data_IF_040746200657
#
_entry.id   IF_040746200657
#
_cell.length_a   1.000
_cell.length_b   1.000
_cell.length_c   1.000
_cell.angle_alpha   90.00
_cell.angle_beta   90.00
_cell.angle_gamma   90.00
#
_symmetry.space_group_name_H-M   'P 1'
#
loop_
_entity.id
_entity.type
_entity.pdbx_description
1 polymer ?
#
# COMPACT_ATOMS: atom_id res chain seq x y z
N UNK A 1 13.74 -8.60 9.50
CA UNK A 1 13.48 -10.05 8.98
C UNK A 1 12.08 -10.49 8.78
N UNK A 2 11.63 -10.47 7.22
CA UNK A 2 10.36 -11.19 7.11
C UNK A 2 10.23 -12.45 7.61
N UNK A 3 9.65 -11.97 9.14
CA UNK A 3 8.89 -13.82 10.07
C UNK A 3 8.04 -14.59 9.42
N UNK A 4 7.72 -14.58 8.27
CA UNK A 4 6.50 -15.34 7.90
C UNK A 4 6.88 -16.49 6.94
N UNK A 5 7.94 -16.54 6.35
CA UNK A 5 8.25 -17.67 5.40
C UNK A 5 7.65 -17.72 4.12
N UNK A 6 8.01 -18.48 3.32
CA UNK A 6 6.62 -18.39 1.59
C UNK A 6 5.47 -18.29 2.07
N UNK A 7 4.95 -18.62 3.05
CA UNK A 7 3.77 -17.89 3.16
C UNK A 7 3.51 -16.81 3.80
N UNK A 8 4.49 -16.53 4.38
CA UNK A 8 3.98 -14.90 4.92
C UNK A 8 4.16 -14.00 3.49
N UNK A 9 5.44 -14.26 2.72
CA UNK A 9 5.59 -13.29 1.51
C UNK A 9 4.26 -13.68 0.58
N UNK A 10 3.70 -14.90 0.23
CA UNK A 10 2.78 -14.53 -0.61
C UNK A 10 1.31 -14.09 -0.42
N UNK A 11 1.18 -14.07 0.93
CA UNK A 11 0.26 -13.30 1.86
C UNK A 11 0.04 -11.38 1.53
N UNK A 12 1.46 -11.57 1.61
CA UNK A 12 2.20 -9.89 1.74
C UNK A 12 1.75 -9.44 0.04
N UNK A 13 2.45 -10.11 -0.95
CA UNK A 13 2.51 -9.75 -2.41
C UNK A 13 0.83 -9.69 -2.56
N UNK A 14 0.31 -10.22 -2.49
CA UNK A 14 -1.46 -10.38 -2.28
C UNK A 14 -2.06 -9.48 -1.80
N UNK A 15 -2.15 -9.19 -0.60
CA UNK A 15 -2.19 -8.03 0.14
C UNK A 15 -1.76 -6.72 -0.53
N UNK A 16 -0.47 -6.57 -1.09
CA UNK A 16 -0.12 -5.44 -1.76
C UNK A 16 -1.08 -5.47 -3.23
N UNK A 17 -1.08 -6.27 -3.93
CA UNK A 17 -1.70 -6.45 -5.32
C UNK A 17 -3.09 -5.88 -5.03
N UNK A 18 -4.02 -6.16 -4.24
CA UNK A 18 -5.41 -6.24 -3.99
C UNK A 18 -5.82 -4.55 -3.75
N UNK A 19 -4.44 -3.83 -3.32
CA UNK A 19 -4.48 -2.52 -3.12
C UNK A 19 -3.89 -1.40 -4.18
N UNK A 20 -3.65 -1.79 -5.17
CA UNK A 20 -3.04 -1.21 -5.99
C UNK A 20 -4.16 0.04 -7.19
N UNK A 21 -5.20 -0.47 -6.59
CA UNK A 21 -5.94 0.39 -7.46
C UNK A 21 -6.45 1.62 -6.30
N UNK A 22 -6.30 1.87 -4.87
CA UNK A 22 -6.26 2.31 -3.88
C UNK A 22 -5.52 3.54 -3.83
N UNK A 23 -4.21 3.00 -4.20
CA UNK A 23 -2.85 3.74 -4.79
C UNK A 23 -3.34 4.94 -6.01
N UNK A 24 -3.98 4.23 -7.14
CA UNK A 24 -4.43 4.89 -8.41
C UNK A 24 -5.49 5.84 -7.96
N UNK A 25 -6.48 5.54 -7.63
CA UNK A 25 -7.53 6.34 -6.65
C UNK A 25 -7.09 7.44 -5.52
N UNK A 26 -6.23 7.87 -5.14
CA UNK A 26 -5.37 8.28 -4.08
C UNK A 26 -4.85 9.36 -4.76
N UNK A 27 -3.65 9.00 -5.77
CA UNK A 27 -3.06 9.65 -6.64
C UNK A 27 -4.04 10.53 -7.83
N UNK A 28 -4.76 9.93 -8.06
CA UNK A 28 -6.04 11.27 -8.87
C UNK A 28 -6.22 12.46 -8.55
N UNK A 29 -6.11 12.13 -6.69
CA UNK A 29 -6.62 13.71 -6.00
C UNK A 29 -5.83 14.55 -6.03
N UNK A 30 -4.16 14.44 -6.44
CA UNK A 30 -3.23 15.00 -6.49
C UNK A 30 -2.47 15.17 -7.48
N UNK A 31 -3.51 15.32 -8.49
CA UNK A 31 -3.18 15.70 -10.02
C UNK A 31 -3.18 17.11 -10.12
N UNK A 32 -1.96 17.83 -11.02
CA UNK A 32 -2.18 19.06 -11.63
C UNK A 32 -1.48 20.16 -10.25
N UNK A 33 -0.72 19.01 -8.84
CA UNK A 33 -0.15 19.73 -7.49
C UNK A 33 1.60 19.41 -8.00
N UNK A 34 2.07 19.98 -9.38
CA UNK A 34 3.82 19.98 -9.74
C UNK A 34 5.02 18.83 -10.17
N UNK A 35 4.07 17.64 -9.72
CA UNK A 35 3.93 16.11 -10.03
C UNK A 35 3.62 15.04 -11.23
N UNK A 36 4.05 14.53 -11.66
CA UNK A 36 3.89 13.70 -12.95
C UNK A 36 2.79 12.81 -12.08
N UNK A 37 1.62 12.07 -12.86
CA UNK A 37 0.39 10.98 -12.40
C UNK A 37 1.37 9.95 -12.02
N UNK A 38 2.73 9.70 -12.78
CA UNK A 38 3.82 8.67 -12.15
C UNK A 38 4.27 8.62 -11.13
N UNK A 39 4.58 9.26 -11.04
CA UNK A 39 5.38 9.76 -9.68
C UNK A 39 4.84 9.30 -8.43
N UNK A 40 3.12 10.19 -8.61
CA UNK A 40 2.37 9.94 -7.65
C UNK A 40 1.97 8.86 -7.02
N UNK A 41 1.83 7.83 -8.20
CA UNK A 41 1.92 5.92 -8.40
C UNK A 41 2.74 5.82 -7.92
N UNK A 42 3.92 5.64 -7.90
CA UNK A 42 5.22 5.40 -7.70
C UNK A 42 5.39 5.85 -6.20
N UNK A 43 5.37 6.95 -5.34
CA UNK A 43 5.34 6.81 -4.67
C UNK A 43 4.45 6.53 -3.36
N UNK A 44 3.03 6.51 -4.07
CA UNK A 44 1.99 6.11 -3.04
C UNK A 44 2.37 4.35 -3.77
N UNK A 45 2.76 3.19 -4.10
CA UNK A 45 2.93 2.14 -4.44
C UNK A 45 4.16 1.75 -3.05
N UNK A 46 5.12 2.45 -3.10
CA UNK A 46 6.11 2.66 -2.04
C UNK A 46 5.73 2.78 -0.72
N UNK A 47 4.86 4.23 -0.69
CA UNK A 47 3.69 3.80 0.82
C UNK A 47 2.64 2.92 1.41
N UNK A 48 2.19 1.77 -0.02
CA UNK A 48 1.90 0.52 0.46
C UNK A 48 2.83 -0.68 0.85
N UNK A 49 4.01 -0.55 0.17
CA UNK A 49 4.94 -1.81 0.43
C UNK A 49 5.36 -1.16 1.99
N UNK A 50 5.44 -0.28 2.15
CA UNK A 50 5.72 0.45 3.94
C UNK A 50 4.82 -0.06 4.77
N UNK A 51 3.39 0.39 4.56
CA UNK A 51 2.56 -0.04 5.11
C UNK A 51 2.34 -1.82 5.40
N UNK A 52 2.52 -2.39 4.42
CA UNK A 52 2.17 -3.97 4.75
C UNK A 52 3.18 -4.49 5.85
N UNK A 53 4.61 -3.89 5.73
CA UNK A 53 5.40 -4.45 7.03
C UNK A 53 5.38 -4.33 7.86
N UNK A 54 3.98 -2.84 7.99
CA UNK A 54 3.60 -2.31 10.00
C UNK A 54 2.38 -2.57 10.21
N UNK A 55 1.67 -3.47 9.15
CA UNK A 55 0.26 -3.71 9.46
C UNK A 55 -0.14 -4.79 10.47
N UNK A 56 -0.27 -4.58 11.78
CA UNK A 56 -0.76 -5.09 12.27
C UNK A 56 -2.58 -5.87 12.51
N UNK A 57 -3.13 -7.18 11.50
CA UNK A 57 -4.34 -7.65 11.65
C UNK A 57 -5.30 -7.73 12.78
N UNK A 58 -4.30 -7.64 13.68
CA UNK A 58 -5.25 -8.20 15.16
C UNK A 58 -5.59 -7.43 15.98
N UNK A 59 -5.40 -5.92 15.53
CA UNK A 59 -5.66 -3.97 16.08
C UNK A 59 -7.02 -4.40 15.40
N UNK A 60 -8.00 -4.87 14.39
CA UNK A 60 -9.29 -5.20 14.08
C UNK A 60 -9.55 -4.27 12.82
N UNK A 61 -8.30 -2.64 12.28
CA UNK A 61 -9.10 -1.95 11.37
C UNK A 61 -8.55 -2.36 9.75
N UNK A 62 -8.99 -2.30 9.23
CA UNK A 62 -9.01 -2.55 7.42
C UNK A 62 -7.41 -1.98 7.10
N UNK A 63 -6.99 -3.12 6.20
CA UNK A 63 -5.57 -1.98 5.83
C UNK A 63 -5.79 -0.95 4.71
N UNK A 64 -6.83 -0.92 4.11
CA UNK A 64 -7.12 0.63 3.43
C UNK A 64 -7.17 1.39 4.31
N UNK A 65 -7.48 1.16 5.34
CA UNK A 65 -7.94 3.01 6.36
C UNK A 65 -6.57 2.83 6.75
N UNK A 66 -5.83 1.79 7.16
CA UNK A 66 -4.21 2.17 7.89
C UNK A 66 -2.81 2.64 6.85
N UNK A 67 -3.11 1.99 5.41
CA UNK A 67 -2.34 2.14 4.53
C UNK A 67 -2.29 3.94 3.74
N UNK A 68 -3.68 4.88 3.98
CA UNK A 68 -4.38 6.11 3.84
C UNK A 68 -3.85 7.35 4.51
N UNK A 69 -3.49 6.84 5.94
CA UNK A 69 -2.83 7.62 7.11
C UNK A 69 -1.22 7.97 6.60
#
# INVERSE_FOLDING_TARGET
MDKGGFRGKKARDTLINRNLRLVINNAKKYKNRGLSFIDLISEGNAGIMKAVQKYDVSRGFKFSTYATW
#
